data_IF_628053353062
#
_entry.id   IF_628053353062
#
_cell.length_a   1.000
_cell.length_b   1.000
_cell.length_c   1.000
_cell.angle_alpha   90.00
_cell.angle_beta   90.00
_cell.angle_gamma   90.00
#
_symmetry.space_group_name_H-M   'P 1'
#
loop_
_entity.id
_entity.type
_entity.pdbx_description
1 polymer ?
#
# COMPACT_ATOMS: atom_id res chain seq x y z
N UNK A 1 -2.69 6.50 -38.85
CA UNK A 1 -2.15 5.01 -37.93
C UNK A 1 -1.81 5.78 -36.43
N UNK A 2 -2.47 5.59 -35.77
CA UNK A 2 -2.26 5.78 -34.11
C UNK A 2 -1.33 5.42 -33.63
N UNK A 3 -0.44 6.54 -32.60
CA UNK A 3 1.08 6.03 -32.08
C UNK A 3 0.60 5.33 -30.68
N UNK A 4 -0.40 4.65 -30.78
CA UNK A 4 -1.05 3.68 -29.57
C UNK A 4 -0.54 1.92 -29.94
N UNK A 5 0.68 1.61 -30.53
CA UNK A 5 0.81 0.61 -30.32
C UNK A 5 2.47 0.33 -30.66
N UNK A 6 3.23 1.04 -29.64
CA UNK A 6 4.61 1.45 -29.24
C UNK A 6 4.58 0.02 -27.65
N UNK A 7 4.76 -0.70 -27.47
CA UNK A 7 5.07 -1.32 -26.11
C UNK A 7 5.50 -0.52 -25.07
N UNK A 8 6.41 0.28 -25.70
CA UNK A 8 6.76 1.61 -24.57
C UNK A 8 6.52 2.92 -24.27
N UNK A 9 5.10 2.93 -24.67
CA UNK A 9 4.25 4.37 -24.78
C UNK A 9 4.46 4.71 -23.25
N UNK A 10 5.02 5.88 -22.52
CA UNK A 10 5.47 6.54 -21.40
C UNK A 10 4.11 7.76 -21.65
N UNK A 11 3.20 7.99 -21.14
CA UNK A 11 2.18 9.32 -20.82
C UNK A 11 3.58 10.55 -20.44
N UNK A 12 3.71 11.85 -21.14
CA UNK A 12 4.22 12.58 -20.60
C UNK A 12 3.52 13.63 -19.95
N UNK A 13 3.31 14.29 -19.11
CA UNK A 13 2.94 16.03 -18.58
C UNK A 13 3.16 16.70 -17.77
N UNK A 14 3.08 17.86 -17.63
CA UNK A 14 3.99 18.81 -17.40
C UNK A 14 3.01 18.86 -15.79
N UNK A 15 3.76 18.57 -14.53
CA UNK A 15 2.94 18.89 -13.35
C UNK A 15 2.97 20.52 -13.25
N UNK A 16 2.07 21.29 -12.35
CA UNK A 16 2.22 22.80 -11.89
C UNK A 16 2.61 22.72 -10.28
N UNK A 17 3.68 22.52 -9.88
CA UNK A 17 3.44 22.47 -8.34
C UNK A 17 3.37 24.03 -7.41
N UNK A 18 3.25 24.46 -5.89
CA UNK A 18 3.29 25.22 -5.52
C UNK A 18 4.75 25.11 -5.03
N UNK A 19 5.12 26.89 -4.64
CA UNK A 19 6.98 26.82 -4.31
C UNK A 19 7.02 25.71 -2.84
N UNK A 20 8.09 25.44 -3.20
CA UNK A 20 8.82 24.43 -2.24
C UNK A 20 8.88 22.87 -2.18
N UNK A 21 7.70 22.73 -2.86
CA UNK A 21 7.03 20.84 -3.13
C UNK A 21 7.97 20.33 -4.21
N UNK A 22 8.51 20.66 -5.00
CA UNK A 22 9.75 20.55 -6.45
C UNK A 22 10.95 19.85 -5.37
N UNK A 23 11.13 21.00 -3.81
CA UNK A 23 12.32 20.86 -2.64
C UNK A 23 12.12 19.42 -2.35
N UNK A 24 11.25 19.76 -1.33
CA UNK A 24 10.34 18.79 -0.72
C UNK A 24 10.28 17.25 -1.36
N UNK A 25 9.77 16.87 -2.41
CA UNK A 25 9.65 15.56 -3.16
C UNK A 25 11.34 15.48 -3.37
N UNK A 26 12.01 16.20 -3.88
CA UNK A 26 13.39 15.39 -4.20
C UNK A 26 14.35 15.12 -2.89
N UNK A 27 13.96 15.79 -2.07
CA UNK A 27 14.45 15.58 -0.68
C UNK A 27 13.77 13.99 -0.19
N UNK A 28 12.75 13.26 -0.55
CA UNK A 28 12.28 12.64 0.12
C UNK A 28 12.74 11.56 -0.82
N UNK A 29 12.79 11.74 -2.08
CA UNK A 29 13.45 11.06 -2.97
C UNK A 29 14.77 10.43 -2.95
N UNK A 30 15.43 11.37 -2.41
CA UNK A 30 16.95 11.28 -2.53
C UNK A 30 17.15 10.05 -1.01
N UNK A 31 15.78 10.64 0.24
CA UNK A 31 15.89 9.51 1.06
C UNK A 31 15.58 7.96 0.95
N UNK A 32 14.93 8.55 -0.13
CA UNK A 32 14.20 6.54 0.18
C UNK A 32 15.37 5.86 -1.35
N UNK A 33 16.56 6.71 -1.60
CA UNK A 33 17.38 6.14 -2.98
C UNK A 33 16.45 6.21 -4.28
N UNK A 34 15.77 6.52 -4.30
CA UNK A 34 14.95 7.03 -5.91
C UNK A 34 15.13 8.09 -6.63
N UNK A 35 14.56 7.69 -7.97
CA UNK A 35 14.62 9.25 -8.75
C UNK A 35 13.27 9.87 -8.02
N UNK A 36 13.52 11.33 -8.90
CA UNK A 36 12.45 12.23 -8.04
C UNK A 36 11.20 11.78 -8.95
N UNK A 37 11.12 11.56 -10.09
CA UNK A 37 9.97 10.92 -10.84
C UNK A 37 9.56 9.30 -10.43
N UNK A 38 10.19 8.17 -10.16
CA UNK A 38 10.01 7.03 -9.45
C UNK A 38 9.55 7.57 -8.43
N UNK A 39 9.62 8.57 -7.18
CA UNK A 39 9.17 8.81 -6.15
C UNK A 39 7.56 9.23 -6.10
N UNK A 40 7.33 10.40 -7.33
CA UNK A 40 6.35 10.79 -7.47
C UNK A 40 5.29 9.67 -8.52
N UNK A 41 5.89 9.11 -9.07
CA UNK A 41 4.97 7.63 -9.54
C UNK A 41 4.86 6.63 -8.54
N UNK A 42 5.33 6.50 -6.92
CA UNK A 42 5.29 5.74 -6.25
C UNK A 42 3.83 6.96 -5.31
N UNK A 43 4.19 7.56 -5.06
CA UNK A 43 2.87 8.80 -4.27
C UNK A 43 1.66 8.53 -4.80
N UNK A 44 1.88 8.85 -6.07
CA UNK A 44 0.97 8.34 -6.45
C UNK A 44 -0.15 7.12 -6.41
N UNK A 45 0.48 5.93 -6.94
CA UNK A 45 -0.03 4.81 -6.57
C UNK A 45 -0.28 4.58 -5.07
N UNK A 46 0.49 5.10 -4.69
CA UNK A 46 0.09 4.99 -2.75
C UNK A 46 -1.53 5.76 -2.56
N UNK A 47 -1.44 6.82 -3.31
CA UNK A 47 -2.56 7.40 -2.82
C UNK A 47 -3.61 7.15 -3.87
N UNK A 48 -3.65 6.46 -5.11
CA UNK A 48 -4.62 6.07 -5.54
C UNK A 48 -5.17 4.19 -5.11
N UNK A 49 -4.17 3.78 -4.59
CA UNK A 49 -4.47 2.86 -4.07
C UNK A 49 -4.95 2.58 -2.65
N UNK A 50 -4.57 3.85 -1.58
CA UNK A 50 -5.42 4.26 -0.44
C UNK A 50 -6.76 4.42 -0.86
N UNK A 51 -6.95 5.11 -1.88
CA UNK A 51 -8.70 5.08 -2.12
C UNK A 51 -9.44 3.81 -2.18
N UNK A 52 -9.06 3.12 -3.12
CA UNK A 52 -9.35 1.67 -3.32
C UNK A 52 -9.53 0.96 -2.23
N UNK A 53 -8.49 1.02 -1.08
CA UNK A 53 -8.47 0.53 0.19
C UNK A 53 -9.32 0.95 0.93
N UNK A 54 -9.96 2.31 1.02
CA UNK A 54 -11.44 2.52 1.89
C UNK A 54 -12.62 1.79 1.96
N UNK A 55 -12.42 0.61 1.04
CA UNK A 55 -13.67 -0.05 1.09
C UNK A 55 -12.74 -1.44 1.99
N UNK A 56 -12.72 -2.64 2.87
CA UNK A 56 -12.37 -3.54 3.23
C UNK A 56 -10.63 -3.33 3.81
N UNK A 57 -9.97 -2.96 4.63
CA UNK A 57 -8.68 -2.59 5.36
C UNK A 57 -9.29 -2.80 6.68
N UNK A 58 -10.27 -3.24 7.66
CA UNK A 58 -10.82 -3.85 8.82
C UNK A 58 -10.17 -5.28 8.16
N UNK A 59 -9.54 -5.86 8.89
CA UNK A 59 -9.43 -7.31 8.64
C UNK A 59 -10.06 -7.21 10.25
N UNK A 60 -11.29 -7.21 10.16
CA UNK A 60 -12.42 -7.13 11.26
C UNK A 60 -11.46 -7.86 12.60
N UNK A 61 -10.99 -7.60 13.50
CA UNK A 61 -10.07 -7.32 14.64
C UNK A 61 -11.52 -8.39 15.23
N UNK A 62 -12.77 -7.98 15.76
CA UNK A 62 -13.90 -9.42 15.99
C UNK A 62 -13.29 -10.76 15.88
N UNK A 63 -13.00 -11.19 13.82
CA UNK A 63 -12.64 -12.19 13.53
C UNK A 63 -11.53 -12.82 13.43
N UNK A 64 -10.54 -11.93 14.17
CA UNK A 64 -9.04 -12.24 14.42
C UNK A 64 -9.18 -12.91 15.79
N UNK A 65 -10.02 -12.41 16.48
CA UNK A 65 -9.68 -12.42 18.20
C UNK A 65 -11.01 -13.56 18.32
N UNK A 66 -11.78 -13.73 17.21
CA UNK A 66 -13.11 -14.98 17.50
C UNK A 66 -12.18 -16.14 16.86
N UNK A 67 -11.17 -16.39 16.16
CA UNK A 67 -10.53 -17.11 15.55
C UNK A 67 -9.38 -17.77 16.33
N UNK A 68 -8.89 -17.42 17.44
CA UNK A 68 -8.11 -17.13 18.64
C UNK A 68 -9.01 -17.68 19.51
N UNK A 69 -9.65 -17.35 20.41
CA UNK A 69 -10.77 -18.28 20.64
C UNK A 69 -10.96 -19.80 21.18
N UNK A 70 -11.17 -19.63 19.29
CA UNK A 70 -11.24 -20.77 18.91
C UNK A 70 -10.37 -21.93 18.98
N UNK A 71 -9.31 -21.46 18.37
CA UNK A 71 -8.00 -22.29 18.64
C UNK A 71 -7.57 -22.77 19.73
N UNK A 72 -7.66 -21.42 20.81
CA UNK A 72 -7.10 -21.60 22.14
C UNK A 72 -7.95 -22.74 22.86
N UNK A 73 -9.24 -22.92 22.71
CA UNK A 73 -10.52 -23.61 23.56
C UNK A 73 -9.88 -24.99 22.73
N UNK A 74 -9.95 -25.11 21.58
CA UNK A 74 -9.71 -26.52 20.67
C UNK A 74 -8.40 -27.07 21.41
N UNK A 75 -7.49 -26.36 22.06
CA UNK A 75 -5.94 -26.68 22.62
C UNK A 75 -6.47 -27.01 23.72
N UNK A 76 -7.08 -26.27 24.46
CA UNK A 76 -7.33 -26.80 25.73
C UNK A 76 -8.24 -28.48 26.29
N UNK A 77 -8.84 -28.51 24.94
CA UNK A 77 -10.08 -29.90 24.68
C UNK A 77 -8.56 -30.88 24.71
N UNK A 78 -7.79 -30.63 24.25
CA UNK A 78 -6.85 -32.00 23.77
C UNK A 78 -5.68 -32.18 24.70
N UNK A 79 -5.35 -31.25 25.46
CA UNK A 79 -4.48 -31.54 26.81
C UNK A 79 -4.85 -32.65 27.77
N UNK A 80 -4.51 -33.48 27.63
CA UNK A 80 -4.75 -35.06 28.53
C UNK A 80 -4.97 -34.09 29.91
N UNK A 81 -6.38 -34.41 30.76
CA UNK A 81 -6.59 -34.52 32.24
C UNK A 81 -5.64 -35.94 32.36
N UNK A 82 -4.79 -36.11 32.99
CA UNK A 82 -3.90 -36.68 33.73
C UNK A 82 -4.33 -36.67 35.13
N UNK A 83 -5.24 -37.54 35.67
CA UNK A 83 -5.42 -37.76 36.70
C UNK A 83 -6.05 -36.68 37.76
#
# INVERSE_FOLDING_TARGET
>A
MSEKDESNFIERFTVRMPDGMRSAIAERAKRNGRSMNSEIVQILEDALSSDVSSVDKSLDLKQIKSLLDKISNELLDRIPKDT
#
